data_IF_948004268708
#
_entry.id   IF_948004268708
#
_cell.length_a   1.000
_cell.length_b   1.000
_cell.length_c   1.000
_cell.angle_alpha   90.00
_cell.angle_beta   90.00
_cell.angle_gamma   90.00
#
_symmetry.space_group_name_H-M   'P 1'
#
loop_
_entity.id
_entity.type
_entity.pdbx_description
1 polymer ?
#
# COMPACT_ATOMS: atom_id res chain seq x y z
N UNK A 1 -0.11 -18.46 34.87
CA UNK A 1 -1.09 -16.90 35.49
C UNK A 1 -2.22 -16.37 34.51
N UNK A 2 -3.03 -15.84 34.75
CA UNK A 2 -4.49 -15.12 34.18
C UNK A 2 -3.85 -13.67 34.04
N UNK A 3 -4.49 -13.16 32.85
CA UNK A 3 -4.65 -11.73 32.32
C UNK A 3 -6.23 -11.38 32.65
N UNK A 4 -6.62 -10.88 33.92
CA UNK A 4 -7.93 -9.89 33.67
C UNK A 4 -7.64 -8.27 33.09
N UNK A 5 -8.70 -8.07 32.15
CA UNK A 5 -8.83 -6.89 31.43
C UNK A 5 -9.83 -5.92 31.96
N UNK A 6 -9.98 -4.48 31.45
CA UNK A 6 -11.07 -3.56 31.24
C UNK A 6 -11.60 -4.01 29.71
N UNK A 7 -12.62 -3.32 29.85
CA UNK A 7 -13.66 -2.99 28.41
C UNK A 7 -12.92 -2.86 26.91
N UNK A 8 -11.69 -1.50 27.04
CA UNK A 8 -10.77 -1.65 25.97
C UNK A 8 -9.85 -2.96 26.18
N UNK A 9 -9.80 -4.02 26.95
CA UNK A 9 -8.67 -5.42 26.86
C UNK A 9 -7.18 -4.55 27.97
N UNK A 10 -7.58 -3.49 27.90
CA UNK A 10 -6.27 -3.35 29.26
C UNK A 10 -5.99 -4.09 30.34
N UNK A 11 -4.68 -4.51 30.45
CA UNK A 11 -4.76 -5.47 31.48
C UNK A 11 -4.91 -4.97 32.84
N UNK A 12 -5.50 -5.28 33.86
CA UNK A 12 -6.10 -4.44 35.65
C UNK A 12 -5.18 -5.50 36.39
N UNK A 13 -5.62 -6.62 36.06
CA UNK A 13 -4.86 -7.51 37.56
C UNK A 13 -4.39 -8.94 36.79
N UNK A 14 -3.32 -9.49 37.52
CA UNK A 14 -2.77 -10.91 37.07
C UNK A 14 -3.17 -11.78 38.17
N UNK A 15 -3.80 -13.28 37.82
CA UNK A 15 -3.40 -14.04 38.79
C UNK A 15 -2.59 -15.03 38.57
N UNK A 16 -2.12 -15.70 39.97
CA UNK A 16 -1.05 -16.22 39.52
C UNK A 16 -1.07 -18.05 39.39
N UNK A 17 -2.28 -18.46 39.59
CA UNK A 17 -3.01 -19.73 39.19
C UNK A 17 -4.81 -20.11 38.76
N UNK A 18 -5.11 -21.36 39.21
CA UNK A 18 -6.47 -21.39 38.24
C UNK A 18 -7.34 -20.89 39.73
N UNK A 19 -6.41 -20.73 41.04
CA UNK A 19 -7.42 -20.41 42.23
C UNK A 19 -7.64 -19.21 42.31
N UNK A 20 -6.99 -18.07 41.57
CA UNK A 20 -7.29 -16.93 41.94
C UNK A 20 -6.71 -16.31 42.47
N UNK A 21 -5.33 -16.41 43.00
CA UNK A 21 -4.99 -15.91 43.77
C UNK A 21 -4.22 -14.73 43.16
N UNK A 22 -4.08 -13.34 43.59
CA UNK A 22 -3.88 -12.44 43.03
C UNK A 22 -2.12 -12.06 42.85
N UNK A 23 -1.59 -11.78 41.79
CA UNK A 23 -0.20 -11.58 41.62
C UNK A 23 0.56 -9.97 42.44
N UNK A 24 1.37 -10.44 43.47
CA UNK A 24 1.73 -8.76 44.07
C UNK A 24 2.03 -7.99 43.31
N UNK A 25 1.99 -6.66 43.04
CA UNK A 25 2.35 -5.58 42.10
C UNK A 25 1.60 -5.67 41.05
N UNK A 26 0.92 -6.37 41.05
CA UNK A 26 0.01 -6.55 39.24
C UNK A 26 -1.15 -5.91 38.88
N UNK A 27 -1.51 -4.85 39.93
CA UNK A 27 -2.73 -4.12 40.13
C UNK A 27 -2.59 -2.91 39.62
N UNK A 28 -3.13 -2.97 37.94
CA UNK A 28 -2.94 -1.48 37.25
C UNK A 28 -4.22 -0.81 36.84
N UNK A 29 -4.03 0.59 37.04
CA UNK A 29 -4.79 1.32 36.63
C UNK A 29 -4.37 2.38 35.76
N UNK A 30 -4.98 2.51 34.28
CA UNK A 30 -4.85 4.09 33.48
C UNK A 30 -5.67 4.87 33.41
N UNK A 31 -4.97 6.04 32.99
CA UNK A 31 -5.94 7.46 32.51
C UNK A 31 -6.11 7.12 31.49
N UNK A 32 -6.64 8.04 30.34
CA UNK A 32 -8.03 7.93 29.61
C UNK A 32 -6.64 7.41 28.29
N UNK A 33 -5.63 7.92 28.30
CA UNK A 33 -4.30 7.89 27.53
C UNK A 33 -3.76 6.83 27.33
N UNK A 34 -3.35 6.09 28.31
CA UNK A 34 -3.00 4.66 29.20
C UNK A 34 -1.75 5.21 30.32
N UNK A 35 -1.63 6.86 30.52
CA UNK A 35 -0.64 6.54 31.63
C UNK A 35 -1.30 5.84 32.53
N UNK A 36 -0.07 5.47 33.74
CA UNK A 36 -0.25 4.83 34.77
C UNK A 36 -1.19 5.75 35.38
N UNK A 37 -2.19 5.44 36.20
CA UNK A 37 -3.06 6.14 37.35
C UNK A 37 -2.80 5.69 38.82
N UNK A 38 -1.09 6.50 39.16
CA UNK A 38 -0.42 6.01 40.17
C UNK A 38 0.43 5.31 40.05
N UNK A 39 1.07 4.18 40.98
CA UNK A 39 2.34 3.41 40.47
C UNK A 39 2.17 2.45 39.58
N UNK A 40 3.02 2.45 38.71
CA UNK A 40 2.83 1.38 37.58
C UNK A 40 3.36 -0.14 37.84
N UNK A 41 2.53 -0.75 37.11
CA UNK A 41 3.22 -2.29 37.65
C UNK A 41 4.49 -2.85 37.30
N UNK A 42 4.59 -3.72 37.57
CA UNK A 42 5.88 -4.49 37.68
C UNK A 42 5.20 -5.62 36.22
N UNK A 43 6.13 -5.20 35.49
CA UNK A 43 6.13 -6.37 34.42
C UNK A 43 7.04 -7.17 33.78
N UNK A 44 7.36 -7.89 35.03
CA UNK A 44 8.34 -8.90 35.20
C UNK A 44 7.11 -10.52 34.84
N UNK A 45 6.02 -10.15 34.55
CA UNK A 45 5.00 -11.53 34.02
C UNK A 45 4.12 -11.16 32.84
N UNK A 46 4.60 -10.06 32.27
CA UNK A 46 3.55 -9.79 31.21
C UNK A 46 4.35 -8.35 31.02
N UNK A 47 4.47 -8.37 29.51
CA UNK A 47 4.46 -7.18 28.50
C UNK A 47 3.19 -6.60 27.80
N UNK A 48 1.72 -6.65 28.28
CA UNK A 48 0.86 -6.68 27.77
C UNK A 48 0.13 -5.57 29.09
N UNK A 49 -0.08 -4.38 28.12
CA UNK A 49 -0.53 -2.89 29.15
C UNK A 49 -1.91 -2.29 28.63
N UNK A 50 -1.73 -1.40 28.16
CA UNK A 50 -3.09 -0.71 27.98
C UNK A 50 -3.46 -1.23 26.32
N UNK A 51 -5.19 -1.64 26.38
CA UNK A 51 -5.89 -2.20 25.64
C UNK A 51 -5.19 -3.18 24.96
N UNK A 52 -4.32 -4.13 25.68
CA UNK A 52 -3.56 -5.09 25.47
C UNK A 52 -2.78 -5.14 24.58
N UNK A 53 -1.87 -4.23 24.59
CA UNK A 53 -0.89 -3.47 23.63
C UNK A 53 0.14 -3.62 24.69
N UNK A 54 1.57 -4.12 23.88
CA UNK A 54 2.83 -4.43 24.24
C UNK A 54 3.59 -3.20 24.88
N UNK A 55 3.90 -3.09 26.11
CA UNK A 55 4.39 -1.80 26.14
C UNK A 55 6.32 -2.29 26.99
N UNK A 56 6.88 -1.13 26.55
CA UNK A 56 8.26 -1.26 26.89
C UNK A 56 8.34 -0.07 28.34
N UNK A 57 8.02 -0.13 29.50
CA UNK A 57 8.03 1.04 30.50
C UNK A 57 9.37 1.61 30.80
N UNK A 58 10.93 1.11 30.17
CA UNK A 58 11.87 1.67 30.48
C UNK A 58 12.14 3.21 29.15
N UNK A 59 11.24 2.70 28.18
CA UNK A 59 11.10 3.95 27.31
C UNK A 59 9.63 4.90 27.28
N UNK A 60 9.09 3.79 28.09
CA UNK A 60 7.50 4.67 28.05
C UNK A 60 6.51 4.63 26.51
N UNK A 61 7.25 3.83 25.98
CA UNK A 61 6.01 3.85 24.73
C UNK A 61 5.12 2.45 24.43
N UNK A 62 4.35 2.42 23.66
CA UNK A 62 3.56 1.02 23.72
C UNK A 62 3.83 1.30 21.85
N UNK A 63 3.68 -0.62 22.05
CA UNK A 63 3.86 -1.08 20.78
C UNK A 63 2.48 -1.48 20.12
N UNK A 64 1.60 -0.69 18.76
CA UNK A 64 0.82 -0.79 18.05
C UNK A 64 0.79 -1.77 16.88
N UNK A 65 1.97 -2.22 16.68
CA UNK A 65 2.16 -2.90 15.36
C UNK A 65 2.33 -1.71 14.28
N UNK A 66 1.70 -1.42 14.39
CA UNK A 66 2.35 -0.55 12.82
C UNK A 66 3.09 1.25 13.40
N UNK A 67 2.71 1.27 14.96
CA UNK A 67 3.39 2.57 15.23
C UNK A 67 3.44 2.49 16.30
N UNK A 68 4.61 3.29 17.40
CA UNK A 68 4.54 3.59 18.64
C UNK A 68 3.51 4.49 18.83
N UNK A 69 3.07 4.33 20.20
CA UNK A 69 2.33 5.22 20.87
C UNK A 69 3.25 6.01 21.83
N UNK A 70 2.59 6.85 22.18
CA UNK A 70 3.55 7.79 23.81
C UNK A 70 2.22 7.91 24.77
N UNK A 71 1.93 7.25 25.66
CA UNK A 71 1.19 7.81 26.37
C UNK A 71 0.90 9.32 27.14
N UNK A 72 2.52 9.90 27.78
CA UNK A 72 2.37 11.05 27.82
C UNK A 72 1.72 12.40 27.27
N UNK A 73 1.70 12.15 25.98
CA UNK A 73 0.74 13.29 25.29
C UNK A 73 -0.26 12.70 24.23
N UNK A 74 -0.41 11.43 24.97
CA UNK A 74 -1.83 11.13 23.88
C UNK A 74 -1.56 10.90 22.51
N UNK A 75 -0.49 10.34 22.17
CA UNK A 75 -0.40 10.61 20.35
C UNK A 75 0.43 9.03 19.82
N UNK A 76 0.65 8.98 19.05
CA UNK A 76 1.84 8.41 18.00
C UNK A 76 2.87 8.91 17.97
N UNK A 77 3.96 8.70 18.04
CA UNK A 77 5.48 8.81 18.09
C UNK A 77 5.74 9.47 16.33
N UNK A 78 4.77 8.56 15.00
CA UNK A 78 5.06 8.54 14.10
C UNK A 78 3.21 8.70 13.27
N UNK A 79 3.49 9.85 12.03
CA UNK A 79 2.52 9.93 11.19
C UNK A 79 2.09 8.67 11.04
N UNK A 80 0.79 7.90 10.81
CA UNK A 80 -0.27 7.04 10.43
C UNK A 80 0.08 7.30 8.86
N UNK A 81 0.39 6.00 8.32
CA UNK A 81 0.44 5.32 6.81
C UNK A 81 -0.26 6.08 6.02
N UNK A 82 -1.91 5.99 6.52
CA UNK A 82 -3.43 6.03 5.81
C UNK A 82 -3.76 6.83 6.77
N UNK A 83 -4.95 7.35 5.81
CA UNK A 83 -5.93 8.66 6.42
C UNK A 83 -7.37 7.48 6.49
N UNK A 84 -7.75 6.71 7.97
CA UNK A 84 -8.46 5.98 8.41
C UNK A 84 -9.69 6.39 7.56
N UNK A 85 -10.41 7.59 7.66
CA UNK A 85 -11.43 8.13 6.92
C UNK A 85 -11.64 9.11 6.60
N UNK A 86 -11.10 9.32 5.27
CA UNK A 86 -11.10 10.78 4.54
C UNK A 86 -12.38 11.26 4.53
N UNK A 87 -13.45 11.18 4.89
CA UNK A 87 -14.88 11.65 5.45
C UNK A 87 -15.14 12.15 6.54
N UNK A 88 -14.07 11.95 7.78
CA UNK A 88 -13.79 12.16 9.09
C UNK A 88 -12.62 13.40 8.90
N UNK A 89 -13.05 14.67 9.32
CA UNK A 89 -11.71 15.79 9.24
C UNK A 89 -10.79 15.48 10.51
N UNK A 90 -11.19 14.93 11.78
CA UNK A 90 -10.62 14.21 12.18
C UNK A 90 -9.42 13.56 11.96
N UNK A 91 -9.50 12.31 10.96
CA UNK A 91 -8.45 11.23 10.31
C UNK A 91 -7.53 12.22 10.01
N UNK A 92 -7.95 13.46 9.28
CA UNK A 92 -6.54 14.22 8.90
C UNK A 92 -5.53 14.48 9.91
N UNK A 93 -5.94 14.13 11.44
CA UNK A 93 -4.81 14.18 12.40
C UNK A 93 -4.18 12.68 12.54
N UNK A 94 -2.85 12.84 11.48
CA UNK A 94 -2.13 11.24 11.37
C UNK A 94 -1.46 10.81 12.73
N UNK A 95 -1.37 11.82 13.64
CA UNK A 95 -0.29 11.62 15.05
C UNK A 95 -1.71 11.33 15.98
N UNK A 96 -3.22 11.70 15.75
CA UNK A 96 -4.03 10.98 16.93
C UNK A 96 -4.49 9.63 16.71
N UNK A 97 -4.54 9.21 18.69
CA UNK A 97 -4.95 8.08 18.66
C UNK A 97 -6.52 8.29 19.04
N UNK A 98 -6.82 7.18 18.51
CA UNK A 98 -8.26 6.90 18.45
C UNK A 98 -9.74 8.06 18.17
N UNK A 99 -8.89 9.02 17.14
CA UNK A 99 -10.10 10.00 16.82
C UNK A 99 -9.88 11.36 18.27
N UNK A 100 -9.14 10.98 19.37
CA UNK A 100 -9.00 11.34 20.56
C UNK A 100 -10.04 11.04 21.68
N UNK A 101 -10.93 10.14 21.40
CA UNK A 101 -12.14 9.51 22.26
C UNK A 101 -11.45 8.11 22.82
N UNK A 102 -10.62 8.16 23.75
CA UNK A 102 -9.91 6.92 24.05
C UNK A 102 -10.61 6.02 25.24
N UNK A 103 -11.72 6.38 25.77
CA UNK A 103 -12.73 6.19 27.07
C UNK A 103 -13.44 5.01 25.66
N UNK A 104 -13.93 5.26 24.49
CA UNK A 104 -15.10 4.38 24.25
C UNK A 104 -14.34 3.70 22.77
N UNK A 105 -13.08 3.53 22.32
CA UNK A 105 -11.76 3.17 21.75
C UNK A 105 -10.78 2.66 22.07
N UNK A 106 -10.41 1.56 21.04
CA UNK A 106 -8.97 1.23 21.14
C UNK A 106 -8.31 1.16 19.73
N UNK A 107 -7.21 0.77 19.55
CA UNK A 107 -6.72 0.61 18.26
C UNK A 107 -5.59 -0.49 18.12
N UNK A 108 -6.49 -1.74 17.10
CA UNK A 108 -5.48 -3.40 17.85
C UNK A 108 -4.37 -3.13 16.12
N UNK A 109 -4.61 -2.11 15.58
CA UNK A 109 -3.74 -2.39 14.39
C UNK A 109 -2.84 -1.26 14.44
N UNK A 110 -3.16 -0.04 15.41
CA UNK A 110 -1.77 1.56 15.13
C UNK A 110 -2.56 2.17 13.56
N UNK A 111 -3.83 1.90 13.63
CA UNK A 111 -4.26 2.50 12.45
C UNK A 111 -5.68 2.87 12.35
N UNK A 112 -6.39 2.14 13.01
CA UNK A 112 -7.89 2.20 13.29
C UNK A 112 -8.84 2.41 14.42
N UNK A 113 -9.41 3.33 15.05
CA UNK A 113 -10.13 3.41 16.02
C UNK A 113 -11.43 2.15 15.84
N UNK A 114 -11.22 1.41 17.16
CA UNK A 114 -12.21 0.57 17.40
C UNK A 114 -13.05 0.58 18.34
N UNK A 115 -14.31 0.54 18.44
CA UNK A 115 -15.43 0.41 19.57
C UNK A 115 -15.80 -1.13 20.26
N UNK A 116 -15.05 -2.28 19.78
CA UNK A 116 -15.58 -3.77 20.49
C UNK A 116 -13.79 -4.28 20.56
N UNK A 117 -13.21 -5.19 21.37
CA UNK A 117 -12.43 -5.90 21.02
C UNK A 117 -12.73 -6.91 20.87
N UNK A 118 -13.31 -7.76 19.23
CA UNK A 118 -12.98 -9.09 18.85
C UNK A 118 -11.71 -9.17 18.37
N UNK A 119 -11.01 -10.39 19.14
CA UNK A 119 -9.73 -10.50 18.89
C UNK A 119 -9.70 -10.89 16.85
N UNK A 120 -10.51 -11.09 16.23
CA UNK A 120 -10.74 -10.91 14.83
C UNK A 120 -10.94 -9.79 14.42
N UNK A 121 -12.28 -8.95 14.87
CA UNK A 121 -13.21 -8.14 13.97
C UNK A 121 -12.88 -6.59 15.52
N UNK A 122 -13.52 -5.61 14.84
CA UNK A 122 -13.92 -4.12 15.37
C UNK A 122 -15.04 -3.60 14.66
N UNK A 123 -15.60 -3.16 15.18
CA UNK A 123 -16.87 -1.63 14.63
C UNK A 123 -16.26 -0.36 15.07
N UNK A 124 -16.59 0.03 13.55
CA UNK A 124 -16.42 1.63 13.25
C UNK A 124 -16.95 2.51 13.04
N UNK A 125 -17.82 3.36 14.10
CA UNK A 125 -18.98 4.09 13.83
C UNK A 125 -20.08 3.00 13.50
N UNK A 126 -20.04 2.13 13.92
CA UNK A 126 -21.74 1.49 13.63
C UNK A 126 -21.45 0.02 12.31
N UNK A 127 -20.28 0.33 11.80
CA UNK A 127 -19.88 -0.63 10.58
C UNK A 127 -18.62 -1.72 10.96
N UNK A 128 -18.91 -2.95 10.65
CA UNK A 128 -17.90 -3.97 11.06
C UNK A 128 -16.69 -3.91 10.10
N UNK A 129 -15.96 -3.22 10.75
CA UNK A 129 -14.28 -3.74 10.37
C UNK A 129 -13.46 -4.76 10.95
N UNK A 130 -13.75 -5.90 9.69
CA UNK A 130 -12.61 -7.05 10.12
C UNK A 130 -10.95 -6.66 10.27
N UNK A 131 -10.39 -6.91 11.47
CA UNK A 131 -8.90 -6.56 11.30
C UNK A 131 -8.09 -7.76 10.29
N UNK A 132 -9.01 -8.37 9.49
CA UNK A 132 -8.30 -9.57 8.70
C UNK A 132 -8.75 -8.81 7.11
N UNK A 133 -9.62 -7.67 7.57
CA UNK A 133 -10.17 -6.66 6.18
C UNK A 133 -8.94 -5.76 5.87
N UNK A 134 -8.35 -5.52 6.66
CA UNK A 134 -6.71 -4.77 5.97
C UNK A 134 -5.82 -6.46 5.29
N UNK A 135 -6.53 -7.39 5.49
CA UNK A 135 -5.90 -8.81 4.52
C UNK A 135 -6.88 -9.36 3.68
N UNK A 136 -7.99 -8.11 2.81
CA UNK A 136 -8.78 -8.73 1.81
C UNK A 136 -7.49 -8.26 0.78
N UNK A 137 -7.02 -10.19 0.60
CA UNK A 137 -5.80 -9.84 -0.44
C UNK A 137 -7.36 -10.13 -1.66
N UNK A 138 -6.80 -9.17 -2.32
CA UNK A 138 -7.05 -9.56 -4.08
C UNK A 138 -6.47 -10.06 -5.23
N UNK A 139 -6.56 -11.58 -5.34
CA UNK A 139 -5.58 -11.53 -6.55
C UNK A 139 -6.65 -11.16 -8.20
N UNK A 140 -5.73 -10.53 -8.56
CA UNK A 140 -5.77 -9.11 -9.66
C UNK A 140 -4.67 -10.21 -10.69
N UNK A 141 -4.49 -10.77 -10.72
CA UNK A 141 -3.24 -11.57 -11.85
C UNK A 141 -3.99 -11.68 -13.20
N UNK A 142 -5.09 -12.80 -13.23
CA UNK A 142 -6.08 -12.92 -14.06
C UNK A 142 -6.93 -11.53 -14.86
N UNK A 143 -7.24 -10.60 -13.93
CA UNK A 143 -7.29 -8.73 -14.51
C UNK A 143 -6.18 -8.59 -15.04
N UNK A 144 -5.11 -8.15 -14.55
CA UNK A 144 -3.98 -7.57 -15.08
C UNK A 144 -3.66 -7.95 -16.03
N UNK A 145 -3.10 -9.35 -16.15
CA UNK A 145 -3.07 -9.95 -17.62
C UNK A 145 -3.86 -9.57 -18.76
N UNK A 146 -5.23 -9.50 -18.29
CA UNK A 146 -6.09 -8.97 -19.75
C UNK A 146 -6.02 -7.77 -19.65
N UNK A 147 -5.97 -6.72 -18.47
CA UNK A 147 -6.54 -5.19 -18.75
C UNK A 147 -4.70 -4.89 -19.95
N UNK A 148 -3.97 -5.78 -20.01
CA UNK A 148 -2.95 -5.16 -20.72
C UNK A 148 -2.72 -5.72 -21.91
N UNK A 149 -3.70 -6.76 -22.34
CA UNK A 149 -3.91 -7.11 -23.85
C UNK A 149 -5.03 -6.37 -24.50
N UNK A 150 -6.11 -5.66 -23.50
CA UNK A 150 -7.16 -4.95 -23.75
C UNK A 150 -6.61 -3.54 -24.25
N UNK A 151 -6.01 -3.11 -23.44
CA UNK A 151 -5.27 -1.66 -23.74
C UNK A 151 -4.45 -1.73 -24.60
N UNK A 152 -4.31 -2.55 -24.98
CA UNK A 152 -2.75 -2.35 -26.16
C UNK A 152 -3.28 -2.81 -27.26
N UNK A 153 -4.41 -3.39 -27.26
CA UNK A 153 -5.11 -3.48 -28.61
C UNK A 153 -6.38 -2.45 -28.69
N UNK A 154 -6.48 -1.38 -27.59
CA UNK A 154 -7.38 -0.92 -27.52
C UNK A 154 -7.58 0.40 -28.91
N UNK A 155 -8.63 1.13 -29.13
CA UNK A 155 -8.34 1.91 -29.99
C UNK A 155 -7.46 3.18 -29.33
N UNK A 156 -7.17 3.84 -28.66
CA UNK A 156 -6.58 4.52 -27.39
C UNK A 156 -4.96 4.45 -28.01
N UNK A 157 -4.34 3.40 -28.14
CA UNK A 157 -3.19 2.96 -28.76
C UNK A 157 -2.65 3.49 -29.72
N UNK A 158 -3.57 4.33 -30.88
CA UNK A 158 -3.31 4.54 -32.19
C UNK A 158 -3.52 6.48 -31.71
N UNK A 159 -3.85 6.56 -30.66
CA UNK A 159 -3.90 8.29 -30.40
C UNK A 159 -2.40 8.50 -29.93
N UNK A 160 -1.36 7.60 -28.80
CA UNK A 160 -0.94 7.26 -28.31
C UNK A 160 0.73 7.14 -29.00
N UNK A 161 0.76 6.10 -30.12
CA UNK A 161 1.22 6.19 -31.03
C UNK A 161 1.34 7.58 -31.36
N UNK A 162 0.37 7.76 -32.48
CA UNK A 162 0.24 9.46 -32.84
C UNK A 162 1.37 10.20 -31.92
N UNK A 163 1.45 10.48 -30.99
CA UNK A 163 2.18 11.14 -30.07
C UNK A 163 3.43 10.48 -30.02
N UNK A 164 3.79 9.67 -30.08
CA UNK A 164 5.38 9.55 -30.35
C UNK A 164 5.74 9.19 -31.76
N UNK A 165 4.78 9.37 -32.73
CA UNK A 165 4.93 9.07 -34.65
C UNK A 165 5.35 10.17 -35.05
N UNK A 166 5.68 11.61 -33.69
CA UNK A 166 5.78 13.01 -34.74
C UNK A 166 7.13 12.94 -34.92
N UNK A 167 7.73 13.74 -35.95
CA UNK A 167 8.92 13.65 -37.09
C UNK A 167 10.04 13.64 -36.16
N UNK A 168 10.78 12.94 -35.78
CA UNK A 168 11.97 12.46 -35.15
C UNK A 168 13.67 13.56 -35.98
N UNK A 169 13.03 14.72 -36.03
CA UNK A 169 13.52 15.65 -36.45
C UNK A 169 14.86 16.02 -34.69
N UNK A 170 15.37 15.23 -34.36
CA UNK A 170 16.64 15.02 -33.51
C UNK A 170 17.45 14.02 -33.23
N UNK A 171 18.24 13.55 -33.16
CA UNK A 171 19.24 12.65 -32.35
C UNK A 171 18.59 11.66 -32.22
N UNK A 172 19.12 10.01 -32.18
CA UNK A 172 18.53 8.58 -31.88
C UNK A 172 18.55 9.03 -30.16
N UNK A 173 17.70 8.39 -29.97
CA UNK A 173 17.39 8.64 -28.24
C UNK A 173 18.14 7.07 -27.85
N UNK A 174 19.74 7.02 -27.48
CA UNK A 174 20.69 6.11 -27.28
C UNK A 174 20.20 5.92 -25.81
N UNK A 175 19.15 5.38 -25.40
CA UNK A 175 18.93 4.38 -23.92
C UNK A 175 19.74 3.99 -22.98
N UNK A 176 21.31 4.34 -22.80
CA UNK A 176 22.12 3.34 -21.93
C UNK A 176 23.01 3.52 -21.84
N UNK A 177 23.22 5.62 -21.61
CA UNK A 177 24.03 6.27 -20.74
C UNK A 177 23.86 7.34 -20.15
N UNK A 178 22.58 7.46 -19.84
CA UNK A 178 22.23 8.37 -18.91
C UNK A 178 22.42 9.90 -19.08
N UNK A 179 22.51 9.98 -20.17
CA UNK A 179 22.39 11.63 -21.22
C UNK A 179 20.73 12.01 -21.32
N UNK A 180 20.07 12.35 -21.04
CA UNK A 180 18.82 12.94 -20.55
C UNK A 180 18.84 13.12 -22.37
N UNK A 181 17.40 13.03 -23.29
CA UNK A 181 17.55 13.64 -24.43
C UNK A 181 16.88 15.11 -24.35
N UNK A 182 17.24 15.90 -25.27
CA UNK A 182 16.76 17.02 -25.72
C UNK A 182 15.64 17.74 -24.58
N UNK A 183 15.52 19.06 -24.03
CA UNK A 183 14.70 19.95 -23.73
C UNK A 183 13.01 19.62 -24.27
N UNK A 184 13.17 19.57 -25.64
CA UNK A 184 11.60 18.88 -26.29
C UNK A 184 10.98 18.09 -26.16
N UNK A 185 11.32 16.85 -25.10
CA UNK A 185 10.71 16.24 -24.68
C UNK A 185 10.17 16.50 -23.35
N UNK A 186 10.11 17.62 -22.32
CA UNK A 186 9.44 18.34 -21.98
C UNK A 186 8.19 18.91 -21.93
N UNK A 187 8.73 19.45 -23.63
CA UNK A 187 7.82 20.70 -23.56
C UNK A 187 6.35 19.98 -24.26
N UNK A 188 7.26 18.93 -25.34
CA UNK A 188 6.19 17.72 -26.16
C UNK A 188 5.51 16.57 -25.47
N UNK A 189 6.17 15.87 -25.16
CA UNK A 189 5.56 14.45 -24.48
C UNK A 189 5.02 14.26 -23.40
N UNK A 190 5.87 15.25 -22.20
CA UNK A 190 5.55 15.44 -20.89
C UNK A 190 4.01 15.42 -20.34
N UNK A 191 3.50 16.86 -21.47
CA UNK A 191 2.32 16.94 -21.15
C UNK A 191 1.25 15.98 -21.85
N UNK A 192 1.38 15.07 -22.86
CA UNK A 192 0.33 14.27 -23.39
C UNK A 192 0.77 13.29 -22.38
N UNK A 193 1.56 13.10 -21.86
CA UNK A 193 1.82 12.02 -20.91
C UNK A 193 0.86 12.01 -19.62
N UNK A 194 1.38 13.38 -19.05
CA UNK A 194 0.79 13.70 -17.68
C UNK A 194 -1.07 13.29 -17.85
N UNK A 195 -1.53 13.57 -19.23
CA UNK A 195 -3.08 13.58 -19.63
C UNK A 195 -3.60 11.98 -19.53
N UNK A 196 -2.48 10.95 -19.98
CA UNK A 196 -2.70 9.91 -19.81
C UNK A 196 -2.75 8.68 -18.38
N UNK A 197 -2.12 9.78 -17.48
CA UNK A 197 -1.79 9.54 -16.38
C UNK A 197 -2.02 10.07 -15.11
N UNK A 198 -2.51 11.08 -15.40
CA UNK A 198 -3.20 11.99 -14.58
C UNK A 198 -4.87 11.36 -13.81
N UNK A 199 -5.07 12.08 -12.73
CA UNK A 199 -6.40 10.91 -11.88
C UNK A 199 -7.50 10.94 -12.99
N UNK A 200 -8.04 9.95 -12.91
CA UNK A 200 -8.81 9.45 -13.93
C UNK A 200 -8.44 8.89 -15.27
N UNK A 201 -7.31 9.35 -15.59
CA UNK A 201 -6.83 9.52 -17.30
C UNK A 201 -7.31 7.43 -17.28
N UNK A 202 -6.72 7.52 -18.98
CA UNK A 202 -6.90 6.15 -19.11
C UNK A 202 -6.19 5.30 -18.63
N UNK A 203 -4.78 5.23 -18.37
CA UNK A 203 -3.94 4.51 -17.73
C UNK A 203 -3.72 4.90 -16.32
N UNK A 204 -4.09 5.31 -15.77
CA UNK A 204 -4.17 5.80 -14.82
C UNK A 204 -5.23 5.05 -13.27
N UNK A 205 -4.44 3.55 -13.74
CA UNK A 205 -4.99 2.03 -12.88
C UNK A 205 -4.86 2.31 -11.33
N UNK A 206 -3.31 2.76 -10.93
CA UNK A 206 -3.17 2.56 -9.42
C UNK A 206 -4.24 3.79 -8.68
N UNK A 207 -4.91 4.87 -9.21
CA UNK A 207 -5.51 5.62 -7.96
C UNK A 207 -7.07 4.59 -8.44
N UNK A 208 -7.41 3.89 -8.99
CA UNK A 208 -8.70 3.61 -9.61
C UNK A 208 -8.75 2.02 -8.34
N UNK A 209 -7.28 1.66 -8.62
CA UNK A 209 -7.28 0.11 -7.60
C UNK A 209 -7.62 0.47 -6.45
N UNK A 210 -6.12 1.61 -5.86
CA UNK A 210 -6.50 2.58 -4.54
C UNK A 210 -8.09 2.63 -4.00
N UNK A 211 -8.54 2.85 -5.00
CA UNK A 211 -9.85 3.22 -4.51
C UNK A 211 -11.05 2.38 -4.21
N UNK A 212 -10.93 1.13 -5.51
CA UNK A 212 -11.49 0.45 -5.53
C UNK A 212 -11.83 -0.81 -4.69
N UNK A 213 -10.61 -1.35 -4.13
CA UNK A 213 -10.16 -2.55 -3.67
C UNK A 213 -9.25 -2.19 -2.20
N UNK A 214 -8.39 -1.17 -2.39
CA UNK A 214 -7.64 -0.33 -1.16
C UNK A 214 -6.55 -0.65 -1.33
N UNK A 215 -5.55 -1.43 0.02
CA UNK A 215 -4.16 -1.51 0.03
C UNK A 215 -4.11 -3.52 0.26
N UNK A 216 -3.47 -3.78 -0.30
CA UNK A 216 -3.09 -5.77 -0.77
C UNK A 216 -3.94 -6.05 -2.01
N UNK A 217 -3.11 -6.22 -2.74
CA UNK A 217 -3.27 -6.88 -3.97
C UNK A 217 -2.35 -8.31 -4.19
N UNK A 218 -2.64 -9.32 -4.42
CA UNK A 218 -2.39 -10.64 -4.87
C UNK A 218 -1.70 -10.37 -6.39
N UNK A 219 -0.67 -10.80 -6.54
CA UNK A 219 -0.07 -11.63 -7.80
C UNK A 219 0.57 -12.89 -7.76
N UNK A 220 0.22 -13.95 -8.52
CA UNK A 220 0.19 -15.41 -8.60
C UNK A 220 0.91 -15.43 -9.44
N UNK A 221 2.42 -15.94 -9.60
CA UNK A 221 2.78 -17.14 -11.00
C UNK A 221 2.74 -18.54 -10.48
N UNK A 222 2.86 -19.11 -11.89
CA UNK A 222 3.12 -20.98 -11.52
C UNK A 222 3.59 -21.56 -10.06
N UNK A 223 4.81 -20.40 -9.32
CA UNK A 223 5.35 -20.98 -8.25
C UNK A 223 4.71 -20.46 -6.96
N UNK A 224 3.57 -19.83 -7.06
CA UNK A 224 2.82 -19.24 -6.13
C UNK A 224 2.91 -18.02 -6.12
N UNK A 225 2.28 -17.66 -4.95
CA UNK A 225 1.85 -15.42 -4.83
C UNK A 225 2.33 -15.08 -3.88
N UNK A 226 2.38 -13.76 -4.61
CA UNK A 226 2.96 -12.41 -3.55
C UNK A 226 2.42 -11.09 -3.86
N UNK A 227 2.06 -10.99 -1.81
CA UNK A 227 1.71 -9.54 -1.82
C UNK A 227 2.10 -8.48 -2.47
N UNK A 228 1.31 -7.15 -2.56
CA UNK A 228 1.76 -5.97 -3.35
C UNK A 228 0.89 -4.73 -2.78
N UNK A 229 1.35 -3.95 -2.74
CA UNK A 229 0.72 -2.66 -3.08
C UNK A 229 0.04 -2.47 -4.23
N UNK A 230 -0.83 -0.95 -4.56
CA UNK A 230 -2.12 -0.90 -5.18
C UNK A 230 -0.74 -0.07 -6.52
N UNK A 231 0.57 -0.16 -6.37
CA UNK A 231 1.37 0.52 -7.02
C UNK A 231 2.15 -0.23 -8.04
N UNK A 232 2.09 -1.51 -7.63
CA UNK A 232 3.45 -2.87 -8.42
C UNK A 232 2.49 -3.12 -9.60
N UNK A 233 0.81 -3.39 -9.60
CA UNK A 233 0.20 -3.61 -10.58
C UNK A 233 -0.23 -2.61 -11.66
N UNK A 234 -0.10 -1.78 -11.06
CA UNK A 234 -0.15 -0.38 -11.95
C UNK A 234 1.20 0.12 -12.23
N UNK A 235 2.41 -0.15 -12.09
CA UNK A 235 3.99 0.03 -12.48
C UNK A 235 4.34 -1.25 -13.84
N UNK A 236 3.94 -2.04 -13.66
CA UNK A 236 3.87 -3.34 -14.51
C UNK A 236 2.71 -3.12 -16.23
N UNK A 237 1.48 -2.85 -15.44
CA UNK A 237 0.81 -2.65 -16.56
C UNK A 237 1.28 -1.49 -17.62
N UNK A 238 1.99 -0.26 -16.87
CA UNK A 238 2.62 1.16 -17.55
C UNK A 238 3.73 0.84 -18.31
N UNK A 239 4.37 -0.04 -17.58
CA UNK A 239 5.53 -0.98 -18.36
C UNK A 239 4.99 -1.50 -19.59
N UNK A 240 4.33 -2.42 -19.30
CA UNK A 240 3.63 -2.94 -20.78
C UNK A 240 3.31 -2.52 -21.73
N UNK A 241 2.66 -1.33 -21.47
CA UNK A 241 1.94 -0.67 -22.42
C UNK A 241 3.29 0.63 -22.87
N UNK A 242 3.76 1.37 -21.86
CA UNK A 242 5.30 1.76 -22.92
C UNK A 242 5.86 1.01 -23.98
N UNK A 243 6.14 -0.54 -23.77
CA UNK A 243 7.06 -1.09 -24.24
C UNK A 243 6.55 -1.36 -26.18
N UNK A 244 4.63 -0.96 -26.13
CA UNK A 244 4.07 -1.74 -27.47
C UNK A 244 4.10 0.03 -28.08
N UNK A 245 4.67 0.97 -27.46
CA UNK A 245 4.22 2.22 -28.25
C UNK A 245 5.89 2.91 -28.73
N UNK A 246 6.86 1.83 -28.35
CA UNK A 246 8.25 1.82 -28.54
C UNK A 246 8.95 3.42 -27.65
N UNK A 247 8.25 3.67 -26.39
CA UNK A 247 8.79 4.31 -25.46
C UNK A 247 10.00 3.80 -24.89
N UNK A 248 10.99 4.27 -24.68
CA UNK A 248 12.42 4.13 -24.70
C UNK A 248 12.33 3.70 -23.07
N UNK A 249 12.90 2.66 -22.15
CA UNK A 249 12.93 2.38 -20.87
C UNK A 249 13.44 3.46 -19.75
N UNK A 250 14.23 4.27 -20.22
CA UNK A 250 14.76 5.50 -19.52
C UNK A 250 13.73 6.63 -19.76
N UNK A 251 12.63 6.59 -20.27
CA UNK A 251 11.53 8.22 -20.59
C UNK A 251 10.68 7.42 -19.84
N UNK A 252 10.26 6.27 -19.64
CA UNK A 252 8.79 5.60 -19.15
C UNK A 252 8.99 6.38 -17.84
N UNK A 253 9.97 6.45 -17.36
CA UNK A 253 10.30 6.87 -15.52
C UNK A 253 9.81 8.19 -15.47
N UNK A 254 10.47 9.12 -16.54
CA UNK A 254 9.87 10.47 -16.20
C UNK A 254 8.55 10.95 -16.25
N UNK A 255 7.85 9.68 -17.10
CA UNK A 255 6.48 9.79 -17.41
C UNK A 255 5.58 9.34 -16.16
N UNK A 256 6.37 8.88 -15.04
CA UNK A 256 5.58 8.56 -13.75
C UNK A 256 5.75 9.62 -12.86
N UNK A 257 6.83 10.42 -13.05
CA UNK A 257 7.54 11.73 -12.40
C UNK A 257 7.15 12.70 -12.97
N UNK A 258 5.76 13.03 -13.99
CA UNK A 258 5.62 14.18 -14.76
C UNK A 258 4.40 14.95 -13.93
N UNK A 259 3.81 14.32 -13.12
CA UNK A 259 3.05 14.86 -12.47
C UNK A 259 3.97 16.07 -11.55
N UNK A 260 5.10 15.66 -10.76
CA UNK A 260 5.56 16.69 -9.81
C UNK A 260 6.55 17.46 -10.75
N UNK A 261 6.96 17.01 -11.45
CA UNK A 261 7.44 18.43 -12.80
C UNK A 261 6.09 19.41 -13.25
N UNK A 262 5.29 18.99 -13.73
CA UNK A 262 3.92 19.63 -13.80
C UNK A 262 3.64 20.95 -12.38
N UNK A 263 3.73 20.17 -11.09
CA UNK A 263 3.12 20.74 -10.42
C UNK A 263 4.04 21.59 -9.66
N UNK A 264 5.09 21.49 -10.28
CA UNK A 264 6.74 22.36 -9.51
C UNK A 264 6.91 21.90 -8.17
N UNK A 265 6.54 21.01 -7.96
CA UNK A 265 7.08 19.96 -6.85
C UNK A 265 8.69 19.10 -7.36
N UNK A 266 9.01 18.98 -8.64
CA UNK A 266 10.30 18.08 -8.79
C UNK A 266 11.06 19.29 -9.64
N UNK A 267 12.20 18.94 -9.66
CA UNK A 267 13.62 19.84 -10.65
C UNK A 267 13.72 18.94 -11.45
N UNK A 268 13.94 19.65 -12.16
CA UNK A 268 14.28 18.28 -14.06
C UNK A 268 16.05 18.14 -13.62
N UNK A 269 16.82 19.31 -13.37
CA UNK A 269 18.07 18.60 -13.14
C UNK A 269 18.82 17.82 -11.97
N UNK A 270 17.60 17.23 -11.13
CA UNK A 270 17.96 15.81 -10.59
C UNK A 270 16.89 14.81 -10.59
N UNK A 271 16.69 15.15 -12.12
CA UNK A 271 15.97 13.67 -12.58
C UNK A 271 16.15 12.28 -11.68
N UNK A 272 17.24 11.98 -11.17
CA UNK A 272 17.77 10.21 -10.27
C UNK A 272 16.69 10.43 -9.21
N UNK A 273 16.44 11.88 -8.54
CA UNK A 273 14.97 11.88 -7.77
C UNK A 273 13.91 11.17 -7.80
N UNK A 274 13.91 11.40 -9.08
CA UNK A 274 12.05 10.66 -9.61
C UNK A 274 12.39 8.83 -9.29
N UNK A 275 13.65 8.16 -9.21
CA UNK A 275 14.12 6.96 -8.35
C UNK A 275 13.33 6.59 -7.09
N UNK A 276 12.46 7.53 -6.57
CA UNK A 276 12.41 6.92 -5.22
C UNK A 276 12.55 5.61 -4.69
N UNK A 277 11.97 4.86 -5.23
CA UNK A 277 11.88 3.35 -4.90
C UNK A 277 12.25 2.39 -6.33
N UNK A 278 13.05 1.40 -6.06
CA UNK A 278 13.90 0.87 -7.01
C UNK A 278 12.64 -0.21 -7.22
N UNK A 279 11.42 -0.55 -6.17
CA UNK A 279 10.90 -1.61 -6.22
C UNK A 279 9.91 -1.13 -7.84
N UNK A 280 9.29 -0.16 -7.85
CA UNK A 280 8.77 0.69 -9.05
C UNK A 280 9.32 1.00 -9.99
N UNK A 281 10.77 0.73 -10.30
CA UNK A 281 11.63 0.67 -11.49
C UNK A 281 11.79 -1.24 -11.50
N UNK A 282 11.76 -1.86 -11.01
CA UNK A 282 11.71 -3.24 -11.52
C UNK A 282 10.22 -3.74 -12.09
N UNK A 283 9.11 -3.30 -11.04
CA UNK A 283 7.56 -3.42 -11.77
C UNK A 283 7.35 -2.99 -13.22
N UNK A 284 8.38 -1.79 -13.62
CA UNK A 284 8.30 -0.91 -14.74
C UNK A 284 9.10 -2.15 -15.78
N UNK A 285 10.39 -2.50 -15.44
CA UNK A 285 11.13 -2.99 -16.56
C UNK A 285 10.59 -4.60 -16.71
N UNK A 286 9.88 -5.05 -15.55
CA UNK A 286 8.97 -6.43 -15.97
C UNK A 286 7.79 -6.40 -16.43
N UNK A 287 7.31 -5.03 -16.63
CA UNK A 287 6.10 -4.87 -17.74
C UNK A 287 6.89 -4.70 -19.10
N UNK A 288 8.08 -3.98 -19.14
CA UNK A 288 8.57 -3.93 -20.83
C UNK A 288 8.87 -5.59 -20.99
N UNK A 289 9.58 -6.25 -20.17
CA UNK A 289 10.09 -7.64 -20.62
C UNK A 289 8.83 -8.53 -20.87
N UNK A 290 7.59 -8.37 -20.72
CA UNK A 290 6.42 -9.13 -20.69
C UNK A 290 5.90 -9.08 -21.99
N UNK A 291 5.72 -7.31 -22.81
CA UNK A 291 5.86 -7.19 -24.03
C UNK A 291 6.58 -7.27 -24.58
N UNK A 292 8.23 -7.23 -24.84
CA UNK A 292 8.81 -7.47 -25.39
C UNK A 292 9.24 -9.14 -25.83
N UNK A 293 8.37 -9.94 -24.90
CA UNK A 293 8.65 -11.47 -24.87
C UNK A 293 7.44 -11.95 -25.51
N UNK A 294 6.33 -11.55 -24.80
CA UNK A 294 4.68 -11.93 -25.25
C UNK A 294 4.51 -11.07 -26.46
N UNK A 295 4.21 -9.79 -26.69
CA UNK A 295 3.64 -9.11 -27.87
C UNK A 295 2.02 -8.99 -27.09
N UNK A 296 1.64 -8.55 -27.98
CA UNK A 296 0.22 -8.05 -27.49
C UNK A 296 -1.14 -8.72 -27.56
N UNK A 297 -0.87 -10.03 -27.43
CA UNK A 297 -1.72 -10.90 -27.61
C UNK A 297 -1.42 -12.16 -26.16
N UNK A 298 -0.27 -11.88 -25.37
CA UNK A 298 0.02 -12.41 -24.36
C UNK A 298 -0.94 -13.04 -23.38
N UNK A 299 -1.08 -14.16 -23.06
CA UNK A 299 -2.29 -15.10 -22.10
C UNK A 299 -1.84 -15.14 -20.85
N UNK A 300 -2.73 -15.32 -19.98
CA UNK A 300 -2.44 -15.68 -18.49
C UNK A 300 -1.69 -16.76 -18.24
N UNK A 301 -1.49 -18.08 -18.75
CA UNK A 301 -0.10 -18.96 -18.45
C UNK A 301 1.48 -18.18 -18.48
N UNK A 302 1.52 -17.59 -19.44
CA UNK A 302 2.61 -16.58 -19.92
C UNK A 302 3.03 -15.55 -19.20
N UNK A 303 1.62 -14.88 -18.51
CA UNK A 303 2.24 -14.04 -17.32
C UNK A 303 2.59 -14.48 -16.44
N UNK A 304 1.71 -15.48 -15.60
CA UNK A 304 2.07 -16.61 -14.43
C UNK A 304 3.44 -16.94 -14.39
N UNK A 305 4.00 -17.78 -15.99
CA UNK A 305 5.40 -18.33 -15.93
C UNK A 305 6.48 -17.41 -15.98
N UNK A 306 6.08 -16.25 -16.38
CA UNK A 306 7.42 -15.16 -16.17
C UNK A 306 7.29 -14.35 -14.72
N UNK A 307 5.94 -14.41 -14.24
CA UNK A 307 6.09 -13.85 -13.05
C UNK A 307 6.41 -15.03 -12.01
N UNK A 308 7.75 -15.28 -11.80
CA UNK A 308 8.36 -16.23 -10.85
C UNK A 308 8.47 -15.20 -9.14
N UNK A 309 8.78 -15.92 -8.59
CA UNK A 309 9.37 -15.90 -7.42
C UNK A 309 10.39 -15.11 -6.79
N UNK A 310 11.16 -15.21 -7.63
CA UNK A 310 12.41 -14.10 -7.98
C UNK A 310 12.35 -13.44 -8.49
N UNK A 311 11.55 -12.89 -9.31
CA UNK A 311 10.61 -11.36 -10.08
C UNK A 311 9.81 -10.93 -9.30
N UNK A 312 8.81 -11.38 -8.34
CA UNK A 312 8.31 -10.93 -6.83
C UNK A 312 8.86 -10.24 -6.56
N UNK A 313 10.20 -10.93 -5.69
CA UNK A 313 10.60 -10.31 -4.77
C UNK A 313 11.56 -9.13 -5.01
N UNK A 314 11.72 -9.04 -6.05
CA UNK A 314 12.28 -7.73 -6.80
C UNK A 314 11.49 -6.20 -6.45
N UNK A 315 9.90 -7.02 -6.68
CA UNK A 315 9.04 -5.78 -6.01
C UNK A 315 8.83 -5.09 -4.75
N UNK A 316 8.96 -6.21 -4.05
CA UNK A 316 9.25 -6.14 -2.59
C UNK A 316 10.31 -7.12 -1.89
N UNK A 317 11.45 -6.50 -0.93
CA UNK A 317 12.45 -6.99 -0.44
C UNK A 317 12.18 -7.56 1.11
N UNK A 318 10.99 -7.23 1.32
CA UNK A 318 10.17 -7.83 2.66
C UNK A 318 9.29 -8.24 2.80
N UNK A 319 8.63 -9.37 2.13
CA UNK A 319 7.42 -9.68 2.72
C UNK A 319 6.49 -9.61 3.93
N UNK A 320 5.75 -9.06 4.15
CA UNK A 320 4.86 -9.59 5.20
C UNK A 320 4.68 -11.05 4.96
N UNK A 321 5.03 -11.75 6.24
CA UNK A 321 4.78 -13.03 6.33
C UNK A 321 2.90 -13.37 5.75
N UNK A 322 2.66 -14.24 4.49
CA UNK A 322 1.30 -14.57 3.83
C UNK A 322 0.51 -15.57 5.06
N UNK A 323 -0.47 -15.79 6.03
CA UNK A 323 -0.46 -16.59 7.27
C UNK A 323 -1.76 -17.84 5.70
N UNK A 324 -1.30 -19.00 6.30
CA UNK A 324 -1.21 -20.02 5.67
C UNK A 324 -2.55 -20.32 5.16
N UNK A 325 -3.75 -19.53 5.63
CA UNK A 325 -5.26 -19.78 5.50
C UNK A 325 -5.71 -18.26 4.80
N UNK A 326 -5.02 -17.50 4.24
CA UNK A 326 -5.96 -16.52 3.49
C UNK A 326 -5.66 -16.72 2.03
N UNK A 327 -6.33 -17.99 1.69
CA UNK A 327 -6.88 -17.80 0.54
C UNK A 327 -7.44 -16.97 -0.42
N UNK A 328 -6.92 -15.69 -1.30
CA UNK A 328 -7.22 -14.40 -2.15
C UNK A 328 -8.64 -15.16 -2.29
N UNK A 329 -9.38 -14.12 -2.01
CA UNK A 329 -10.67 -14.17 -2.73
C UNK A 329 -10.49 -14.11 -4.26
N UNK A 330 -10.56 -15.30 -4.80
CA UNK A 330 -10.77 -14.69 -6.16
C UNK A 330 -11.71 -13.98 -6.63
N UNK A 331 -11.93 -12.77 -6.77
CA UNK A 331 -13.20 -11.56 -7.10
C UNK A 331 -12.78 -12.31 -8.50
N UNK A 332 -13.18 -12.52 -9.55
CA UNK A 332 -12.94 -12.51 -10.70
C UNK A 332 -13.76 -11.37 -11.59
N UNK A 333 -12.82 -10.25 -11.33
CA UNK A 333 -13.02 -8.59 -11.86
C UNK A 333 -12.97 -9.55 -13.35
N UNK A 334 -14.40 -8.80 -14.11
CA UNK A 334 -14.42 -8.59 -15.06
C UNK A 334 -13.54 -7.49 -15.65
N UNK A 335 -12.90 -7.92 -17.67
CA UNK A 335 -11.96 -6.72 -18.02
C UNK A 335 -12.34 -5.69 -18.17
N UNK A 336 -11.72 -4.78 -17.81
CA UNK A 336 -12.10 -3.20 -17.85
C UNK A 336 -13.13 -2.99 -16.38
N UNK A 337 -13.02 -3.64 -15.23
CA UNK A 337 -13.51 -3.67 -13.73
C UNK A 337 -13.72 -2.21 -13.19
N UNK A 338 -12.12 -1.43 -14.13
CA UNK A 338 -11.91 -0.69 -13.27
C UNK A 338 -11.68 0.74 -14.51
N UNK A 339 -12.10 0.52 -15.64
CA UNK A 339 -12.49 1.16 -16.73
C UNK A 339 -13.58 2.28 -16.43
N UNK A 340 -13.23 3.81 -16.12
CA UNK A 340 -14.39 5.12 -16.41
C UNK A 340 -15.22 4.56 -17.29
N UNK A 341 -16.64 4.23 -17.26
CA UNK A 341 -18.08 4.35 -18.00
C UNK A 341 -18.32 5.59 -17.70
N UNK A 342 -18.21 6.45 -18.83
CA UNK A 342 -18.44 7.96 -18.34
C UNK A 342 -20.00 7.85 -18.05
N UNK A 343 -20.17 9.03 -17.27
CA UNK A 343 -21.63 9.56 -17.03
C UNK A 343 -21.24 10.65 -16.98
#
# INVERSE_FOLDING_TARGET
>A
FYLFTDHLGSTVVLTKDSDGYILADSLTRYMPFGEYRGTAPSQAMTDQGYTGQKENMEIGLIYYNARFYVPGIGRFASADTIVPNPTNPQSFNRYSYVRNNPINFSDPTGNIPCETLGTEACTVDGEYVDFQSQEKQYDVTEWLASEMVINVNGPEMAAIQNIFQQPKNSTPMNGTTGIMPDTRFLEVLAGPFYELNKGFGLWDIKRKMKTAIGEGITLCGLDGCGWFDYSTPGNIHFGFIAAATDIPKGLSLFAGGALEIKEGSAIVSNWQTLFEDPRDWAAVQFGYQLYETYGSDMVLNEFQTALTADIRATFQPSPISVPSQALAQRNGFSPGAFNYQGQ
#
